data_IF_843896095658
#
_entry.id   IF_843896095658
#
_cell.length_a   1.000
_cell.length_b   1.000
_cell.length_c   1.000
_cell.angle_alpha   90.00
_cell.angle_beta   90.00
_cell.angle_gamma   90.00
#
_symmetry.space_group_name_H-M   'P 1'
#
loop_
_entity.id
_entity.type
_entity.pdbx_description
1 polymer ?
#
# COMPACT_ATOMS: atom_id res chain seq x y z
N UNK A 1 -37.83 -75.60 -19.56
CA UNK A 1 -37.10 -75.13 -20.20
C UNK A 1 -37.28 -73.46 -20.09
N UNK A 2 -36.44 -72.80 -18.93
CA UNK A 2 -36.55 -71.30 -19.23
C UNK A 2 -35.33 -71.17 -18.65
N UNK A 3 -34.67 -70.57 -19.70
CA UNK A 3 -33.39 -70.10 -19.63
C UNK A 3 -33.15 -68.42 -19.11
N UNK A 4 -32.60 -68.27 -18.04
CA UNK A 4 -32.13 -66.42 -17.40
C UNK A 4 -31.00 -66.76 -18.04
N UNK A 5 -31.52 -65.08 -18.85
CA UNK A 5 -30.17 -63.98 -18.99
C UNK A 5 -29.75 -63.65 -18.26
N UNK A 6 -28.01 -64.01 -18.10
CA UNK A 6 -27.18 -63.14 -17.40
C UNK A 6 -27.41 -61.54 -17.85
N UNK A 7 -27.81 -60.56 -17.27
CA UNK A 7 -27.58 -59.34 -17.86
C UNK A 7 -25.86 -58.59 -17.07
N UNK A 8 -25.46 -58.27 -17.60
CA UNK A 8 -23.59 -58.00 -17.19
C UNK A 8 -24.19 -56.33 -17.73
N UNK A 9 -23.72 -55.76 -16.58
CA UNK A 9 -23.68 -54.24 -16.46
C UNK A 9 -22.50 -53.93 -16.60
N UNK A 10 -22.08 -53.38 -17.55
CA UNK A 10 -20.72 -52.46 -17.59
C UNK A 10 -20.68 -51.36 -16.34
N UNK A 11 -19.24 -51.82 -15.51
CA UNK A 11 -18.92 -51.00 -14.69
C UNK A 11 -18.50 -49.39 -14.86
N UNK A 12 -19.01 -48.21 -14.54
CA UNK A 12 -18.89 -47.01 -15.08
C UNK A 12 -17.80 -46.79 -13.95
N UNK A 13 -16.46 -46.79 -14.66
CA UNK A 13 -15.16 -46.18 -13.83
C UNK A 13 -15.53 -44.74 -13.77
N UNK A 14 -15.49 -44.06 -13.00
CA UNK A 14 -15.66 -42.63 -12.54
C UNK A 14 -13.73 -42.44 -12.80
N UNK A 15 -13.53 -42.10 -13.48
CA UNK A 15 -12.10 -40.97 -13.44
C UNK A 15 -12.36 -40.20 -12.66
N UNK A 16 -12.03 -40.20 -11.54
CA UNK A 16 -11.68 -39.07 -10.93
C UNK A 16 -10.46 -38.27 -11.66
N UNK A 17 -10.80 -37.62 -12.87
CA UNK A 17 -9.92 -36.20 -13.19
C UNK A 17 -9.36 -35.61 -12.03
N UNK A 18 -8.34 -35.88 -11.46
CA UNK A 18 -7.49 -35.07 -10.53
C UNK A 18 -7.36 -33.92 -11.51
N UNK A 19 -8.23 -32.91 -11.14
CA UNK A 19 -8.04 -31.08 -12.04
C UNK A 19 -6.89 -31.07 -11.05
N UNK A 20 -5.81 -31.14 -11.16
CA UNK A 20 -4.35 -30.19 -11.11
C UNK A 20 -4.80 -29.09 -10.74
N UNK A 21 -4.77 -28.80 -9.21
CA UNK A 21 -5.30 -27.37 -8.19
C UNK A 21 -3.33 -26.48 -9.66
N UNK A 22 -4.35 -25.44 -10.77
CA UNK A 22 -3.35 -24.54 -11.07
C UNK A 22 -2.50 -23.85 -10.19
N UNK A 23 -3.18 -23.95 -8.92
CA UNK A 23 -1.69 -23.35 -7.57
C UNK A 23 -0.53 -24.24 -7.11
N UNK A 24 0.32 -23.90 -7.34
CA UNK A 24 1.46 -24.90 -6.36
C UNK A 24 1.67 -24.45 -5.34
N UNK A 25 1.76 -25.63 -4.23
CA UNK A 25 2.12 -25.53 -3.02
C UNK A 25 3.60 -25.28 -2.79
N UNK A 26 4.44 -24.25 -2.23
CA UNK A 26 5.96 -23.51 -2.27
C UNK A 26 6.34 -23.89 -1.24
N UNK A 27 7.39 -24.32 -1.37
CA UNK A 27 8.31 -24.28 -0.44
C UNK A 27 9.34 -23.35 0.15
N UNK A 28 10.27 -23.00 1.52
CA UNK A 28 11.26 -22.35 1.56
C UNK A 28 12.03 -22.30 0.39
N UNK A 29 12.57 -23.36 -0.39
CA UNK A 29 13.11 -23.56 -1.37
C UNK A 29 13.12 -23.01 -2.93
N UNK A 30 11.40 -22.26 -2.79
CA UNK A 30 11.37 -21.43 -3.76
C UNK A 30 11.99 -20.66 -5.13
N UNK A 31 12.80 -19.79 -3.71
CA UNK A 31 14.14 -18.74 -4.34
C UNK A 31 15.28 -19.07 -4.74
N UNK A 32 15.15 -20.67 -4.62
CA UNK A 32 16.55 -21.18 -5.03
C UNK A 32 15.91 -21.94 -6.64
N UNK A 33 14.73 -22.11 -6.61
CA UNK A 33 14.22 -23.70 -7.44
C UNK A 33 13.20 -23.29 -8.88
N UNK A 34 13.48 -21.22 -8.71
CA UNK A 34 12.68 -21.14 -9.62
C UNK A 34 13.06 -20.80 -11.16
N UNK A 35 14.07 -21.16 -11.07
CA UNK A 35 14.91 -21.20 -12.68
C UNK A 35 14.74 -19.91 -13.32
N UNK A 36 14.63 -18.52 -12.47
CA UNK A 36 14.55 -17.29 -13.66
C UNK A 36 12.92 -17.10 -13.83
N UNK A 37 12.06 -17.78 -14.13
CA UNK A 37 10.54 -18.05 -14.33
C UNK A 37 9.35 -17.21 -13.51
N UNK A 38 8.80 -16.21 -14.06
CA UNK A 38 8.00 -15.43 -13.37
C UNK A 38 7.55 -15.94 -12.80
N UNK A 39 6.88 -15.94 -11.13
CA UNK A 39 6.00 -16.71 -10.60
C UNK A 39 5.12 -15.26 -10.04
N UNK A 40 3.60 -15.96 -9.72
CA UNK A 40 3.05 -15.02 -8.93
C UNK A 40 2.85 -15.74 -7.77
N UNK A 41 2.74 -15.23 -6.57
CA UNK A 41 2.65 -15.97 -5.21
C UNK A 41 1.84 -15.48 -4.61
N UNK A 42 1.32 -16.18 -3.61
CA UNK A 42 0.64 -15.87 -2.34
C UNK A 42 1.11 -16.45 -1.34
N UNK A 43 1.62 -15.39 -0.73
CA UNK A 43 2.31 -15.41 1.00
C UNK A 43 1.11 -15.51 1.68
N UNK A 44 0.31 -16.59 2.93
CA UNK A 44 -0.58 -16.58 3.57
C UNK A 44 -0.08 -17.73 4.63
N UNK A 45 -0.89 -17.46 6.00
CA UNK A 45 -0.62 -18.31 6.68
C UNK A 45 -2.18 -18.98 7.32
N UNK A 46 -1.93 -20.39 7.84
CA UNK A 46 -3.33 -20.69 7.74
C UNK A 46 -4.34 -20.51 8.89
N UNK A 47 -3.83 -19.75 9.68
CA UNK A 47 -4.91 -19.36 10.93
C UNK A 47 -5.65 -17.97 10.55
N UNK A 48 -5.16 -17.42 9.34
CA UNK A 48 -5.59 -16.24 8.54
C UNK A 48 -7.22 -16.20 7.95
N UNK A 49 -8.42 -15.68 8.97
CA UNK A 49 -9.23 -15.84 7.98
C UNK A 49 -9.55 -15.16 6.65
N UNK A 50 -8.91 -14.02 6.28
CA UNK A 50 -8.83 -13.54 4.96
C UNK A 50 -8.29 -14.29 4.22
N UNK A 51 -7.06 -14.81 4.29
CA UNK A 51 -6.66 -15.82 3.79
C UNK A 51 -7.75 -17.08 3.03
N UNK A 52 -8.29 -17.88 4.26
CA UNK A 52 -8.86 -18.49 3.46
C UNK A 52 -10.30 -18.53 2.94
N UNK A 53 -10.77 -16.91 3.44
CA UNK A 53 -12.07 -15.99 2.87
C UNK A 53 -11.50 -15.53 0.97
N UNK A 54 -10.12 -15.48 0.59
CA UNK A 54 -9.51 -15.09 -0.59
C UNK A 54 -9.10 -16.26 -0.88
N UNK A 55 -8.99 -17.93 -0.68
CA UNK A 55 -7.92 -18.98 -1.78
C UNK A 55 -9.16 -19.37 -2.66
N UNK A 56 -10.52 -19.40 -2.67
CA UNK A 56 -10.85 -19.31 -3.38
C UNK A 56 -11.21 -18.59 -5.16
N UNK A 57 -10.51 -17.27 -5.07
CA UNK A 57 -10.59 -16.17 -5.56
C UNK A 57 -8.81 -16.74 -6.38
N UNK A 58 -7.92 -16.75 -5.44
CA UNK A 58 -6.71 -17.17 -5.98
C UNK A 58 -6.54 -18.07 -6.92
N UNK A 59 -7.74 -19.62 -6.16
CA UNK A 59 -7.25 -20.57 -7.14
C UNK A 59 -8.06 -20.34 -8.89
N UNK A 60 -9.43 -19.04 -8.92
CA UNK A 60 -9.44 -18.85 -9.82
C UNK A 60 -8.38 -18.21 -10.89
N UNK A 61 -7.64 -17.30 -10.13
CA UNK A 61 -7.01 -16.25 -10.97
C UNK A 61 -5.74 -17.41 -11.31
N UNK A 62 -5.19 -18.63 -10.84
CA UNK A 62 -4.14 -19.71 -11.23
C UNK A 62 -5.01 -20.71 -12.41
N UNK A 63 -6.40 -20.47 -12.65
CA UNK A 63 -6.80 -21.15 -13.76
C UNK A 63 -6.86 -20.05 -14.74
N UNK A 64 -7.25 -18.98 -14.95
CA UNK A 64 -7.16 -18.19 -15.59
C UNK A 64 -6.08 -17.33 -16.41
N UNK A 65 -5.27 -17.77 -16.06
CA UNK A 65 -3.63 -17.61 -16.07
C UNK A 65 -3.03 -18.25 -16.88
N UNK A 66 -3.63 -19.79 -16.58
CA UNK A 66 -3.29 -20.88 -17.05
C UNK A 66 -4.15 -21.05 -18.42
N UNK A 67 -5.77 -20.88 -18.52
CA UNK A 67 -6.34 -20.76 -19.16
C UNK A 67 -5.60 -19.86 -20.40
N UNK A 68 -5.31 -18.43 -20.51
CA UNK A 68 -4.60 -17.54 -21.28
C UNK A 68 -3.56 -18.22 -21.78
N UNK A 69 -2.60 -18.86 -21.60
CA UNK A 69 -1.41 -19.34 -21.72
C UNK A 69 -0.28 -18.48 -21.70
N UNK A 70 -0.82 -18.02 -20.19
CA UNK A 70 -0.08 -17.16 -19.58
C UNK A 70 1.56 -17.67 -19.21
N UNK A 71 2.54 -17.47 -19.34
CA UNK A 71 3.73 -17.94 -18.82
C UNK A 71 4.36 -17.56 -17.52
N UNK A 72 3.46 -17.10 -16.37
CA UNK A 72 3.61 -17.01 -15.71
C UNK A 72 2.96 -18.08 -14.60
N UNK A 73 4.20 -18.74 -13.88
CA UNK A 73 3.16 -20.19 -12.47
C UNK A 73 2.97 -19.22 -11.58
N UNK A 74 1.80 -19.89 -11.20
CA UNK A 74 0.73 -19.41 -9.72
C UNK A 74 1.14 -20.39 -8.80
N UNK A 75 1.67 -19.89 -7.69
CA UNK A 75 1.85 -20.68 -6.56
C UNK A 75 1.16 -19.74 -5.38
N UNK A 76 1.09 -20.65 -4.06
CA UNK A 76 1.08 -19.82 -2.74
C UNK A 76 1.92 -21.02 -1.43
N UNK A 77 2.58 -19.88 -0.68
CA UNK A 77 3.62 -20.14 0.26
C UNK A 77 2.72 -20.03 1.54
N UNK A 78 2.87 -21.20 2.69
CA UNK A 78 2.80 -20.50 4.00
C UNK A 78 4.44 -19.99 4.64
N UNK A 79 3.93 -18.93 4.71
CA UNK A 79 4.97 -18.43 5.85
C UNK A 79 5.32 -18.32 7.23
N UNK A 80 4.36 -19.38 7.70
CA UNK A 80 4.63 -19.15 9.18
C UNK A 80 5.12 -20.67 9.53
N UNK A 81 5.10 -21.58 8.46
CA UNK A 81 6.92 -22.60 8.78
C UNK A 81 7.68 -21.90 7.71
N UNK A 82 7.89 -21.09 7.60
CA UNK A 82 9.05 -20.47 6.87
C UNK A 82 9.32 -19.45 6.90
N UNK A 83 9.88 -18.56 8.18
CA UNK A 83 10.61 -17.57 8.33
C UNK A 83 11.18 -16.78 7.75
N UNK A 84 12.17 -17.36 7.21
CA UNK A 84 13.01 -17.04 6.25
C UNK A 84 12.85 -16.00 4.93
N UNK A 85 11.42 -16.80 4.32
CA UNK A 85 11.03 -16.40 3.61
C UNK A 85 10.25 -14.78 3.68
N UNK A 86 9.45 -14.44 5.28
CA UNK A 86 8.79 -13.29 5.21
C UNK A 86 9.79 -12.76 5.48
N UNK A 87 10.96 -12.72 6.10
CA UNK A 87 12.04 -11.19 5.63
C UNK A 87 12.44 -10.79 4.63
N UNK A 88 12.72 -12.08 3.62
CA UNK A 88 12.96 -11.90 1.86
C UNK A 88 12.33 -11.23 1.10
N UNK A 89 10.95 -11.22 1.67
CA UNK A 89 10.16 -10.66 0.62
C UNK A 89 9.46 -9.47 1.48
N UNK A 90 9.70 -9.19 2.22
CA UNK A 90 9.25 -8.13 3.58
C UNK A 90 7.74 -8.01 3.81
N UNK A 91 7.45 -9.01 3.92
CA UNK A 91 6.20 -9.49 4.45
C UNK A 91 5.21 -8.71 5.53
N UNK A 92 4.89 -7.80 5.48
CA UNK A 92 3.99 -7.21 6.74
C UNK A 92 2.57 -7.27 6.89
N UNK A 93 2.01 -8.67 6.21
CA UNK A 93 0.82 -8.71 6.31
C UNK A 93 -0.06 -9.96 5.89
N UNK A 94 -1.00 -10.01 5.94
CA UNK A 94 -1.54 -11.50 5.29
C UNK A 94 -2.81 -11.15 4.84
N UNK A 95 -3.63 -11.48 3.10
CA UNK A 95 -2.75 -12.14 2.51
C UNK A 95 -1.71 -11.60 1.23
N UNK A 96 -0.64 -11.85 1.22
CA UNK A 96 0.40 -11.05 0.16
C UNK A 96 1.00 -11.49 -1.10
N UNK A 97 0.40 -10.57 -1.90
CA UNK A 97 0.28 -10.77 -3.56
C UNK A 97 1.23 -10.25 -3.84
N UNK A 98 2.28 -11.42 -4.68
CA UNK A 98 3.41 -10.79 -4.97
C UNK A 98 4.37 -11.65 -6.71
N UNK A 99 4.21 -11.01 -7.51
CA UNK A 99 5.19 -11.34 -8.63
C UNK A 99 6.71 -11.23 -8.73
N UNK A 100 7.41 -12.54 -9.08
CA UNK A 100 9.06 -12.37 -8.88
C UNK A 100 9.32 -12.82 -9.92
N UNK A 101 10.13 -11.96 -10.89
CA UNK A 101 10.66 -11.98 -12.01
C UNK A 101 12.44 -11.82 -12.02
N UNK A 102 12.06 -13.01 -12.07
CA UNK A 102 14.22 -13.01 -12.06
C UNK A 102 14.58 -12.83 -10.57
N UNK A 103 15.54 -11.46 -10.72
CA UNK A 103 15.76 -10.92 -9.08
C UNK A 103 14.65 -10.07 -8.67
N UNK A 104 13.92 -9.49 -9.47
CA UNK A 104 13.14 -8.32 -8.73
C UNK A 104 11.92 -8.90 -8.61
N UNK A 105 11.09 -8.46 -7.34
CA UNK A 105 9.70 -8.94 -6.82
C UNK A 105 8.94 -7.87 -6.72
N UNK A 106 7.37 -7.76 -6.72
CA UNK A 106 6.45 -7.05 -7.12
C UNK A 106 5.44 -6.88 -6.33
N UNK A 107 5.05 -6.65 -4.93
CA UNK A 107 4.23 -6.55 -4.57
C UNK A 107 2.87 -5.58 -5.13
N UNK A 108 1.63 -6.86 -5.22
CA UNK A 108 0.51 -6.20 -5.76
C UNK A 108 -0.22 -5.95 -4.36
N UNK A 109 -0.73 -4.01 -4.62
CA UNK A 109 -1.71 -4.00 -3.74
C UNK A 109 -2.75 -3.25 -3.97
N UNK A 110 -3.43 -3.66 -4.94
CA UNK A 110 -4.79 -3.72 -5.66
C UNK A 110 -6.00 -3.80 -5.09
N UNK A 111 -7.18 -4.01 -5.28
CA UNK A 111 -8.26 -4.51 -4.79
C UNK A 111 -8.11 -5.95 -5.22
N UNK A 112 -8.46 -7.01 -4.22
CA UNK A 112 -8.30 -8.24 -4.33
C UNK A 112 -9.44 -9.40 -4.95
N UNK A 113 -9.67 -8.72 -6.09
CA UNK A 113 -10.28 -9.42 -7.44
C UNK A 113 -9.79 -9.71 -8.47
N UNK A 114 -9.88 -11.39 -8.82
CA UNK A 114 -9.50 -12.01 -10.21
C UNK A 114 -9.19 -11.12 -10.89
N UNK A 115 -10.18 -10.02 -11.95
CA UNK A 115 -9.23 -9.21 -13.00
C UNK A 115 -8.48 -8.12 -12.71
N UNK A 116 -8.33 -7.82 -11.13
CA UNK A 116 -7.13 -6.85 -11.33
C UNK A 116 -5.59 -7.50 -10.72
N UNK A 117 -6.02 -8.78 -10.29
CA UNK A 117 -4.50 -9.65 -10.28
C UNK A 117 -4.16 -9.85 -11.33
N UNK A 118 -5.02 -10.48 -12.37
CA UNK A 118 -4.58 -10.71 -13.72
C UNK A 118 -4.08 -9.59 -15.13
N UNK A 119 -4.57 -8.48 -14.26
CA UNK A 119 -4.08 -7.27 -15.32
C UNK A 119 -2.74 -7.01 -14.57
N UNK A 120 -3.01 -6.99 -13.36
CA UNK A 120 -1.36 -6.41 -12.77
C UNK A 120 -0.30 -7.34 -13.05
N UNK A 121 -0.38 -8.72 -12.52
CA UNK A 121 0.06 -10.03 -13.26
C UNK A 121 0.68 -10.03 -14.96
N UNK A 122 -0.30 -9.41 -16.19
CA UNK A 122 -0.14 -9.30 -17.38
C UNK A 122 1.01 -8.12 -17.43
N UNK A 123 0.83 -7.09 -16.78
CA UNK A 123 1.27 -5.87 -16.72
C UNK A 123 2.58 -6.10 -16.58
N UNK A 124 3.04 -6.56 -14.95
CA UNK A 124 4.80 -6.82 -14.69
C UNK A 124 5.05 -7.88 -15.47
N UNK A 125 5.05 -9.14 -15.77
CA UNK A 125 5.32 -10.11 -16.66
C UNK A 125 5.99 -9.83 -17.94
N UNK A 126 5.14 -9.04 -18.42
CA UNK A 126 5.94 -8.62 -19.77
C UNK A 126 6.72 -7.09 -19.91
N UNK A 127 7.00 -6.65 -20.94
CA UNK A 127 8.60 -6.11 -21.05
C UNK A 127 8.10 -5.00 -20.54
N UNK A 128 8.86 -4.21 -19.17
CA UNK A 128 8.91 -2.85 -18.67
C UNK A 128 8.16 -1.77 -19.72
N UNK A 129 8.71 -1.87 -21.28
CA UNK A 129 8.30 -0.77 -22.26
C UNK A 129 7.50 -1.44 -23.35
N UNK A 130 6.76 -1.36 -23.58
CA UNK A 130 6.11 -2.05 -24.79
C UNK A 130 5.88 -0.98 -26.18
N UNK A 131 6.98 -1.87 -27.56
CA UNK A 131 7.20 -1.09 -28.41
C UNK A 131 5.82 -1.13 -29.33
N UNK A 132 4.81 0.24 -29.61
CA UNK A 132 3.79 0.16 -29.96
C UNK A 132 4.19 0.30 -32.18
N UNK A 133 4.05 -0.66 -32.68
CA UNK A 133 4.58 -1.06 -34.19
C UNK A 133 3.26 -0.24 -35.35
N UNK A 134 2.49 0.02 -35.20
CA UNK A 134 1.01 0.64 -35.48
C UNK A 134 0.20 1.57 -34.99
N UNK A 135 -0.43 2.19 -36.35
CA UNK A 135 -1.49 2.88 -36.08
C UNK A 135 -2.87 2.21 -35.24
N UNK A 136 -2.80 1.06 -35.77
CA UNK A 136 -4.14 -0.01 -35.34
C UNK A 136 -3.79 0.05 -33.52
N UNK A 137 -2.81 -0.76 -33.68
CA UNK A 137 -1.82 -0.93 -32.07
C UNK A 137 -2.09 0.36 -31.36
N UNK A 138 -1.89 1.08 -31.19
CA UNK A 138 -1.84 2.58 -30.49
C UNK A 138 -3.70 3.09 -30.51
N UNK A 139 -4.25 2.83 -31.55
CA UNK A 139 -5.94 2.83 -31.37
C UNK A 139 -6.20 2.20 -29.98
N UNK A 140 -5.91 0.09 -30.21
CA UNK A 140 -6.64 -0.83 -29.64
C UNK A 140 -5.45 -0.33 -27.65
N UNK A 141 -4.52 0.01 -27.52
CA UNK A 141 -3.72 0.39 -26.50
C UNK A 141 -4.74 1.83 -26.11
N UNK A 142 -5.17 2.81 -26.65
CA UNK A 142 -6.17 3.87 -26.15
C UNK A 142 -7.45 3.36 -25.93
N UNK A 143 -8.04 2.44 -26.42
CA UNK A 143 -9.19 2.08 -25.91
C UNK A 143 -9.09 0.97 -24.69
N UNK A 144 -8.29 0.36 -24.70
CA UNK A 144 -7.84 -0.61 -23.40
C UNK A 144 -7.73 0.20 -22.22
N UNK A 145 -6.99 1.29 -22.44
CA UNK A 145 -6.18 1.64 -21.29
C UNK A 145 -6.72 3.20 -21.30
N UNK A 146 -7.21 3.44 -19.74
CA UNK A 146 -7.35 4.60 -19.88
C UNK A 146 -6.28 5.56 -19.29
N UNK A 147 -4.97 4.83 -18.57
CA UNK A 147 -3.96 5.87 -18.62
C UNK A 147 -2.65 4.80 -18.82
N UNK A 148 -1.58 5.40 -19.86
CA UNK A 148 -0.73 4.42 -19.94
C UNK A 148 0.41 5.94 -20.66
N UNK A 149 1.77 5.68 -20.31
CA UNK A 149 2.92 6.63 -20.17
C UNK A 149 3.81 6.02 -22.30
N UNK A 150 3.59 6.80 -22.75
CA UNK A 150 4.42 6.89 -24.30
C UNK A 150 5.42 7.57 -24.32
N UNK A 151 6.84 6.62 -24.72
CA UNK A 151 7.98 7.56 -25.12
C UNK A 151 7.53 7.41 -27.04
N UNK A 152 7.86 8.99 -27.53
CA UNK A 152 7.82 9.01 -28.85
C UNK A 152 9.08 9.64 -29.10
N UNK A 153 9.67 8.68 -30.26
CA UNK A 153 10.48 9.17 -31.20
C UNK A 153 11.90 9.03 -30.68
N UNK A 154 12.80 8.95 -31.82
CA UNK A 154 14.47 9.72 -31.56
C UNK A 154 14.96 8.63 -30.68
N UNK A 155 16.64 8.84 -31.33
CA UNK A 155 17.47 7.72 -30.93
C UNK A 155 18.45 8.25 -30.04
N UNK A 156 18.16 8.96 -28.95
CA UNK A 156 18.80 9.43 -27.64
C UNK A 156 19.01 7.93 -26.72
N UNK A 157 20.19 7.43 -26.61
CA UNK A 157 19.96 6.36 -25.85
C UNK A 157 20.04 6.68 -24.45
N UNK A 158 20.07 8.01 -23.94
CA UNK A 158 19.86 8.60 -22.56
C UNK A 158 18.43 8.86 -22.44
N UNK A 159 18.17 9.72 -22.81
CA UNK A 159 16.62 9.69 -22.90
C UNK A 159 15.72 8.49 -22.52
N UNK A 160 15.67 7.54 -23.67
CA UNK A 160 15.54 5.85 -23.70
C UNK A 160 15.73 4.98 -22.35
N UNK A 161 17.30 5.13 -21.84
CA UNK A 161 17.67 4.58 -20.39
C UNK A 161 16.76 4.88 -19.44
N UNK A 162 16.61 6.97 -19.62
CA UNK A 162 16.14 7.64 -18.21
C UNK A 162 14.43 6.98 -18.26
N UNK A 163 13.77 7.06 -19.21
CA UNK A 163 12.57 6.49 -19.51
C UNK A 163 12.27 4.57 -18.64
N UNK A 164 13.07 4.13 -19.48
CA UNK A 164 13.26 2.35 -18.67
C UNK A 164 13.48 2.24 -17.31
N UNK A 165 14.21 3.34 -16.89
CA UNK A 165 14.18 3.11 -15.33
C UNK A 165 13.25 3.35 -14.52
N UNK A 166 12.60 4.92 -14.86
CA UNK A 166 11.36 5.27 -14.32
C UNK A 166 10.26 4.01 -14.53
N UNK A 167 10.24 3.59 -15.96
CA UNK A 167 8.72 2.59 -16.44
C UNK A 167 9.61 1.71 -15.48
N UNK A 168 10.56 0.78 -15.36
CA UNK A 168 11.00 -0.06 -14.43
C UNK A 168 10.00 0.01 -12.87
N UNK A 169 10.67 1.54 -12.12
CA UNK A 169 10.18 1.93 -10.82
C UNK A 169 8.31 1.69 -10.76
N UNK A 170 8.13 2.39 -11.87
CA UNK A 170 6.02 2.88 -11.86
C UNK A 170 5.29 1.00 -12.61
N UNK A 171 5.84 0.42 -13.06
CA UNK A 171 5.46 -0.42 -13.96
C UNK A 171 4.02 -1.10 -12.87
N UNK A 172 4.33 -1.45 -11.89
CA UNK A 172 3.34 -1.84 -10.79
C UNK A 172 2.15 -0.99 -10.77
N UNK A 173 2.04 0.36 -11.35
CA UNK A 173 0.84 1.02 -11.41
C UNK A 173 0.42 1.36 -12.38
N UNK A 174 1.28 1.55 -13.36
CA UNK A 174 0.56 2.01 -14.82
C UNK A 174 1.81 0.93 -16.07
N UNK A 175 0.78 1.29 -17.50
CA UNK A 175 1.62 0.62 -19.06
C UNK A 175 1.94 1.70 -19.06
N UNK A 176 3.69 1.17 -19.51
CA UNK A 176 4.11 2.00 -20.23
C UNK A 176 4.94 1.26 -21.44
N UNK A 177 4.78 2.50 -23.07
CA UNK A 177 4.94 2.02 -24.27
C UNK A 177 5.79 2.90 -24.72
N UNK A 178 6.30 3.05 -26.12
CA UNK A 178 7.39 3.49 -26.77
C UNK A 178 6.69 3.26 -28.39
N UNK A 179 6.37 4.69 -29.17
CA UNK A 179 6.21 4.50 -30.70
C UNK A 179 6.92 5.39 -31.42
N UNK A 180 7.50 5.18 -32.59
CA UNK A 180 7.61 6.04 -33.43
C UNK A 180 6.21 7.29 -33.83
N UNK A 181 7.16 8.22 -34.07
CA UNK A 181 5.91 9.46 -34.59
C UNK A 181 5.17 9.25 -35.43
N UNK A 182 5.70 8.21 -36.80
CA UNK A 182 5.10 7.84 -37.30
C UNK A 182 3.53 7.00 -37.14
N UNK A 183 3.45 6.38 -36.03
CA UNK A 183 2.50 5.50 -35.32
C UNK A 183 1.61 6.65 -34.50
N UNK A 184 1.57 7.59 -34.31
CA UNK A 184 0.89 8.43 -33.79
C UNK A 184 -0.59 9.14 -34.38
N UNK A 185 -1.33 9.29 -34.13
CA UNK A 185 -2.58 9.61 -34.66
C UNK A 185 -2.40 11.57 -35.53
N UNK A 186 -2.48 12.19 -36.40
CA UNK A 186 -2.49 13.40 -36.62
C UNK A 186 -2.91 14.05 -35.89
N UNK A 187 -4.05 13.91 -34.78
CA UNK A 187 -4.52 14.88 -33.55
C UNK A 187 -3.31 15.21 -32.67
N UNK A 188 -2.26 14.64 -32.56
CA UNK A 188 -1.57 14.44 -31.67
C UNK A 188 -0.19 15.42 -32.16
N UNK A 189 -0.19 16.50 -31.73
CA UNK A 189 0.95 17.97 -32.17
C UNK A 189 2.33 17.84 -31.19
N UNK A 190 3.62 17.38 -31.59
CA UNK A 190 4.95 17.42 -30.88
C UNK A 190 5.80 18.74 -31.00
N UNK A 191 6.06 19.26 -30.09
CA UNK A 191 6.85 20.43 -30.17
C UNK A 191 8.14 19.87 -30.88
N UNK A 192 8.67 18.80 -30.02
CA UNK A 192 10.21 18.42 -30.13
C UNK A 192 10.00 16.91 -29.83
N UNK A 193 11.03 15.87 -30.28
CA UNK A 193 11.24 14.47 -31.05
C UNK A 193 12.74 14.55 -30.01
N UNK A 194 12.84 13.71 -29.23
CA UNK A 194 12.27 12.68 -28.77
C UNK A 194 11.16 13.36 -27.55
N UNK A 195 10.18 12.82 -27.32
CA UNK A 195 9.13 13.23 -26.37
C UNK A 195 8.77 11.89 -25.34
N UNK A 196 8.44 12.65 -24.17
CA UNK A 196 7.09 11.55 -23.43
C UNK A 196 5.89 12.36 -23.27
N UNK A 197 5.01 10.87 -23.47
CA UNK A 197 3.55 11.79 -23.23
C UNK A 197 3.01 10.61 -21.95
N UNK A 198 1.94 11.36 -21.30
CA UNK A 198 0.94 10.51 -20.45
C UNK A 198 -0.14 10.72 -21.40
N UNK A 199 -0.99 9.89 -21.39
CA UNK A 199 -2.11 9.46 -22.17
C UNK A 199 -3.44 9.07 -21.25
N UNK A 200 -4.63 10.24 -20.78
CA UNK A 200 -5.49 10.15 -20.08
C UNK A 200 -6.57 10.89 -20.56
N UNK A 201 -7.78 10.33 -20.00
CA UNK A 201 -8.94 11.06 -19.68
C UNK A 201 -9.24 11.45 -21.14
N UNK A 202 -8.90 11.45 -22.67
CA UNK A 202 -8.81 11.36 -23.63
C UNK A 202 -7.96 12.74 -24.09
N UNK A 203 -7.69 12.92 -23.37
CA UNK A 203 -6.11 13.45 -23.66
C UNK A 203 -4.88 13.47 -23.64
N UNK A 204 -3.87 14.27 -23.58
CA UNK A 204 -2.78 14.02 -23.47
C UNK A 204 -1.82 15.10 -22.71
N UNK A 205 -1.11 14.85 -22.04
CA UNK A 205 0.22 16.19 -21.21
C UNK A 205 1.45 15.53 -21.47
N UNK A 206 2.34 16.05 -22.15
CA UNK A 206 3.37 16.29 -23.15
C UNK A 206 4.66 16.50 -21.58
N UNK A 207 5.65 16.18 -21.28
CA UNK A 207 6.47 15.90 -20.19
C UNK A 207 7.51 17.34 -20.73
N UNK A 208 8.27 18.28 -19.79
CA UNK A 208 9.02 19.17 -20.28
C UNK A 208 10.20 19.19 -19.22
N UNK A 209 10.82 18.91 -19.31
CA UNK A 209 12.14 18.69 -18.15
C UNK A 209 12.34 20.18 -17.42
N UNK A 210 11.86 21.51 -17.95
CA UNK A 210 12.14 22.82 -17.47
C UNK A 210 11.43 23.29 -16.31
N UNK A 211 10.05 22.60 -17.22
CA UNK A 211 8.78 23.12 -16.63
C UNK A 211 8.63 22.11 -15.28
N UNK A 212 8.83 20.50 -15.25
CA UNK A 212 8.11 19.43 -14.76
C UNK A 212 9.02 18.97 -13.92
N UNK A 213 10.39 19.57 -14.12
CA UNK A 213 11.58 18.71 -12.99
C UNK A 213 12.10 17.48 -13.93
N UNK A 214 11.99 16.70 -13.05
CA UNK A 214 12.27 15.07 -12.62
C UNK A 214 11.14 14.38 -13.19
N UNK A 215 11.55 13.73 -14.17
CA UNK A 215 10.87 12.02 -14.90
C UNK A 215 10.51 11.52 -14.06
N UNK A 216 10.63 10.74 -12.95
CA UNK A 216 10.43 10.11 -11.61
C UNK A 216 9.47 10.72 -10.88
N UNK A 217 9.36 11.87 -10.58
CA UNK A 217 8.43 13.00 -10.21
C UNK A 217 7.28 13.40 -10.79
N UNK A 218 7.65 13.66 -12.36
CA UNK A 218 6.33 13.73 -12.82
C UNK A 218 5.49 12.81 -13.32
N UNK A 219 6.07 11.21 -13.46
CA UNK A 219 5.27 10.56 -14.15
C UNK A 219 4.67 9.78 -12.41
N UNK A 220 5.23 9.74 -11.08
CA UNK A 220 4.29 9.69 -10.00
C UNK A 220 3.39 11.27 -9.82
N UNK A 221 3.37 11.77 -10.38
CA UNK A 221 2.28 12.83 -9.92
C UNK A 221 1.12 12.09 -11.36
N UNK A 222 1.77 12.24 -12.30
CA UNK A 222 0.72 11.78 -13.41
C UNK A 222 0.40 10.48 -13.89
N UNK A 223 0.70 9.46 -12.46
CA UNK A 223 -0.12 7.99 -12.66
C UNK A 223 -1.35 7.62 -12.76
N UNK A 224 -1.90 9.46 -11.86
CA UNK A 224 -3.54 9.20 -11.40
C UNK A 224 -4.40 9.75 -12.58
N UNK A 225 -5.72 9.45 -12.70
CA UNK A 225 -7.01 9.95 -13.66
C UNK A 225 -6.66 11.26 -13.47
N UNK A 226 -7.51 12.14 -14.26
CA UNK A 226 -8.01 13.84 -13.71
C UNK A 226 -9.07 13.40 -12.57
N UNK A 227 -9.91 12.47 -12.68
CA UNK A 227 -11.23 12.40 -12.18
C UNK A 227 -11.52 10.54 -11.58
N UNK A 228 -11.51 10.62 -10.59
CA UNK A 228 -11.81 9.14 -10.43
C UNK A 228 -12.35 8.88 -9.01
N UNK A 229 -12.91 7.97 -8.50
CA UNK A 229 -13.26 7.14 -7.06
C UNK A 229 -12.18 6.67 -6.55
N UNK A 230 -12.10 8.14 -5.34
CA UNK A 230 -10.85 7.45 -3.88
C UNK A 230 -10.89 7.04 -3.39
N UNK A 231 -10.63 5.67 -3.13
CA UNK A 231 -10.46 5.08 -1.48
C UNK A 231 -9.13 5.41 -1.13
N UNK A 232 -9.42 5.26 0.72
CA UNK A 232 -8.14 5.12 1.55
C UNK A 232 -6.91 5.09 1.17
N UNK A 233 -6.92 4.16 0.64
CA UNK A 233 -5.22 3.83 -0.05
C UNK A 233 -4.90 4.55 -1.20
N UNK A 234 -6.27 4.84 -2.24
CA UNK A 234 -5.28 5.83 -3.32
C UNK A 234 -5.05 7.08 -2.80
N UNK A 235 -6.48 7.67 -1.94
CA UNK A 235 -5.88 8.84 -1.38
C UNK A 235 -4.51 8.83 -0.65
N UNK A 236 -3.92 8.17 -0.10
CA UNK A 236 -2.89 7.86 0.66
C UNK A 236 -2.09 7.92 -0.31
N UNK A 237 -1.99 7.43 -1.41
CA UNK A 237 -0.64 7.45 -2.03
C UNK A 237 -0.83 8.37 -3.04
N UNK A 238 -1.91 9.02 -3.42
CA UNK A 238 -1.79 10.49 -3.69
C UNK A 238 -1.47 11.32 -3.01
N UNK A 239 -0.94 11.09 -1.52
CA UNK A 239 -0.66 12.32 -0.35
C UNK A 239 0.73 12.26 -0.78
N UNK A 240 1.43 11.23 -1.18
CA UNK A 240 2.79 10.73 -1.91
C UNK A 240 3.41 12.04 -2.65
N UNK A 241 2.48 12.50 -3.19
CA UNK A 241 2.61 13.37 -4.53
C UNK A 241 1.99 15.02 -3.96
N UNK A 242 2.83 15.73 -3.97
CA UNK A 242 3.57 16.38 -3.51
C UNK A 242 2.02 18.11 -3.74
N UNK A 243 0.71 17.32 -4.22
CA UNK A 243 -0.17 18.12 -5.17
C UNK A 243 -1.28 18.40 -3.77
N UNK A 244 -2.50 19.03 -4.32
CA UNK A 244 -3.09 19.64 -2.90
C UNK A 244 -4.01 18.32 -3.77
N UNK A 245 -5.15 18.19 -3.04
CA UNK A 245 -6.06 17.09 -3.45
C UNK A 245 -7.76 17.23 -3.13
N UNK A 246 -8.30 17.38 -3.86
CA UNK A 246 -9.72 18.00 -3.94
C UNK A 246 -10.37 16.63 -3.84
N UNK A 247 -10.93 16.19 -2.75
CA UNK A 247 -12.06 15.31 -2.40
C UNK A 247 -13.84 16.07 -2.66
N UNK A 248 -13.97 15.06 -3.63
CA UNK A 248 -15.83 15.82 -3.21
C UNK A 248 -16.26 14.42 -3.15
N UNK A 249 -16.75 14.70 -1.09
CA UNK A 249 -17.40 13.51 -0.27
C UNK A 249 -19.09 13.25 -0.73
N UNK A 250 -19.80 12.21 -0.60
CA UNK A 250 -21.13 11.89 -0.57
C UNK A 250 -21.23 11.73 -2.12
N UNK A 251 -20.36 11.62 -3.35
CA UNK A 251 -20.49 11.74 -5.07
C UNK A 251 -20.38 12.96 -5.49
N UNK A 252 -19.97 13.44 -6.40
CA UNK A 252 -20.10 14.52 -7.19
C UNK A 252 -20.97 14.03 -8.52
N UNK A 253 -22.23 14.28 -8.67
CA UNK A 253 -23.08 14.47 -9.55
C UNK A 253 -23.22 14.83 -11.01
N UNK A 254 -22.24 16.34 -10.61
CA UNK A 254 -22.40 17.52 -11.66
C UNK A 254 -21.34 17.53 -12.84
N UNK A 255 -21.40 17.35 -13.96
CA UNK A 255 -20.83 17.08 -15.10
C UNK A 255 -19.76 18.32 -15.40
N UNK A 256 -19.77 19.18 -14.95
CA UNK A 256 -18.91 20.83 -14.66
C UNK A 256 -17.68 19.76 -13.83
N UNK A 257 -17.86 19.09 -12.81
CA UNK A 257 -16.62 18.20 -12.32
C UNK A 257 -15.82 17.77 -12.78
N UNK A 258 -16.47 17.40 -13.69
CA UNK A 258 -15.58 16.13 -14.64
C UNK A 258 -14.78 16.80 -15.67
N UNK A 259 -15.40 18.32 -16.28
CA UNK A 259 -14.61 18.97 -16.62
C UNK A 259 -13.53 20.05 -16.38
N UNK A 260 -13.97 20.56 -14.95
CA UNK A 260 -12.67 21.62 -14.20
C UNK A 260 -12.19 21.19 -14.66
N UNK A 261 -11.31 19.17 -14.07
CA UNK A 261 -9.58 18.77 -13.99
C UNK A 261 -9.14 19.93 -14.97
N UNK A 262 -9.55 20.22 -16.00
CA UNK A 262 -8.65 20.71 -16.91
C UNK A 262 -8.08 22.10 -17.19
N UNK A 263 -8.87 22.92 -16.06
CA UNK A 263 -8.48 24.51 -15.82
C UNK A 263 -7.28 24.17 -14.67
N UNK A 264 -7.19 22.70 -13.78
CA UNK A 264 -6.49 23.42 -12.68
C UNK A 264 -5.71 22.03 -11.91
N UNK A 265 -5.48 20.98 -13.43
CA UNK A 265 -4.83 19.96 -13.13
C UNK A 265 -3.00 20.19 -12.86
N UNK A 266 -2.50 21.34 -12.79
CA UNK A 266 -1.13 21.36 -12.59
C UNK A 266 -0.87 21.69 -11.12
N UNK A 267 -1.81 22.13 -10.34
CA UNK A 267 -2.31 21.94 -8.90
C UNK A 267 -2.42 21.12 -7.78
N UNK A 268 -3.41 21.22 -8.31
CA UNK A 268 -4.46 19.89 -7.78
C UNK A 268 -4.61 18.54 -8.65
N UNK A 269 -5.32 17.56 -7.66
CA UNK A 269 -5.75 16.48 -8.23
C UNK A 269 -7.40 15.81 -7.94
N UNK A 270 -8.30 15.97 -8.65
CA UNK A 270 -9.47 15.62 -8.48
C UNK A 270 -9.86 14.27 -8.22
N UNK A 271 -10.50 14.14 -7.50
CA UNK A 271 -11.67 12.57 -6.99
C UNK A 271 -13.31 13.16 -6.02
N UNK A 272 -13.41 12.09 -6.39
CA UNK A 272 -14.99 11.74 -5.48
C UNK A 272 -14.59 10.12 -4.64
N UNK A 273 -15.05 10.72 -3.48
CA UNK A 273 -15.44 9.57 -2.27
C UNK A 273 -16.51 9.57 -2.28
N UNK A 274 -17.32 8.09 -1.71
CA UNK A 274 -18.68 7.67 -2.05
C UNK A 274 -18.90 7.79 -0.32
N UNK A 275 -18.46 8.03 0.75
CA UNK A 275 -18.45 7.99 1.96
C UNK A 275 -17.80 9.43 2.55
N UNK A 276 -17.91 9.76 3.81
CA UNK A 276 -16.77 10.71 4.50
C UNK A 276 -15.73 10.04 5.57
N UNK A 277 -16.25 8.59 6.02
CA UNK A 277 -15.34 7.93 7.40
C UNK A 277 -13.72 8.60 7.55
N UNK A 278 -12.93 8.28 5.82
CA UNK A 278 -12.04 8.21 6.06
C UNK A 278 -11.59 9.81 6.54
N UNK A 279 -12.11 10.94 5.71
CA UNK A 279 -12.35 11.97 5.73
C UNK A 279 -12.29 12.80 7.25
N UNK A 280 -13.48 12.09 7.87
CA UNK A 280 -14.10 12.34 9.33
C UNK A 280 -12.64 12.28 10.30
N UNK A 281 -11.96 10.87 9.81
CA UNK A 281 -10.73 10.72 10.72
C UNK A 281 -9.21 11.07 10.19
N UNK A 282 -9.39 11.77 8.81
CA UNK A 282 -8.49 12.86 8.68
C UNK A 282 -8.81 14.39 9.46
N UNK A 283 -9.70 14.80 9.47
CA UNK A 283 -10.00 16.20 10.02
C UNK A 283 -10.86 16.01 11.24
N UNK A 284 -10.63 15.11 12.30
CA UNK A 284 -10.92 14.46 13.52
C UNK A 284 -12.45 15.63 14.08
N UNK A 285 -13.89 15.02 12.93
CA UNK A 285 -14.67 15.60 13.26
C UNK A 285 -15.85 14.47 12.02
N UNK A 286 -16.81 15.00 11.87
CA UNK A 286 -17.75 14.72 11.17
C UNK A 286 -17.89 16.22 9.95
N UNK A 287 -17.54 15.35 8.32
CA UNK A 287 -18.23 16.23 7.22
C UNK A 287 -19.79 15.77 7.00
N UNK A 288 -20.11 16.83 6.84
CA UNK A 288 -21.67 16.80 5.79
C UNK A 288 -21.11 16.27 4.56
N UNK A 289 -22.47 15.82 4.00
CA UNK A 289 -22.60 15.39 2.64
C UNK A 289 -23.23 15.70 2.23
N UNK A 290 -23.30 16.21 0.63
CA UNK A 290 -22.29 16.07 -0.06
C UNK A 290 -21.32 17.20 0.32
N UNK A 291 -19.99 17.13 0.54
CA UNK A 291 -18.96 18.72 0.97
C UNK A 291 -17.71 18.48 -0.34
N UNK A 292 -17.26 19.40 -0.21
CA UNK A 292 -15.66 19.79 -0.82
C UNK A 292 -14.90 19.88 0.15
N UNK A 293 -13.71 19.25 -0.22
CA UNK A 293 -12.32 19.28 1.09
C UNK A 293 -11.10 19.36 0.07
N UNK A 294 -10.35 20.92 0.17
CA UNK A 294 -9.27 20.03 -0.19
C UNK A 294 -8.42 20.33 0.62
N UNK A 295 -7.14 18.76 0.50
CA UNK A 295 -6.39 18.25 1.31
C UNK A 295 -4.84 18.62 0.90
N UNK A 296 -4.02 18.65 1.65
CA UNK A 296 -2.61 19.08 1.64
C UNK A 296 -1.79 18.08 2.21
N UNK A 297 -1.93 16.45 1.86
CA UNK A 297 -0.96 15.48 2.54
C UNK A 297 0.34 15.53 3.37
N UNK A 298 0.89 16.35 2.78
CA UNK A 298 2.71 16.65 3.48
C UNK A 298 2.06 17.25 4.95
N UNK A 299 1.69 18.19 5.18
CA UNK A 299 1.15 18.28 6.16
C UNK A 299 0.40 18.14 7.33
N UNK A 300 -0.62 17.32 6.78
CA UNK A 300 -1.52 17.27 7.38
C UNK A 300 -2.94 17.61 7.08
N UNK A 301 -2.99 18.88 6.28
CA UNK A 301 -3.85 19.82 6.16
C UNK A 301 -4.53 19.91 5.35
N UNK A 302 -6.11 20.75 5.71
CA UNK A 302 -7.03 20.86 4.67
C UNK A 302 -8.03 22.64 5.13
N UNK A 303 -8.32 22.49 3.50
CA UNK A 303 -9.43 23.66 3.20
C UNK A 303 -10.77 23.48 3.31
N UNK A 304 -11.67 23.89 3.69
CA UNK A 304 -13.02 23.82 3.55
C UNK A 304 -13.44 25.20 2.79
N UNK A 305 -14.69 25.05 2.00
CA UNK A 305 -14.87 26.42 1.31
C UNK A 305 -15.84 27.01 2.41
N UNK A 306 -16.23 28.27 1.95
CA UNK A 306 -16.31 29.34 3.56
C UNK A 306 -18.45 28.72 3.37
N UNK A 307 -19.07 28.53 1.87
CA UNK A 307 -19.70 28.32 1.38
C UNK A 307 -20.01 27.34 0.04
N UNK A 308 -21.22 27.02 0.41
CA UNK A 308 -21.45 25.82 0.07
C UNK A 308 -21.00 26.12 -2.32
N UNK A 309 -20.15 25.51 -2.30
CA UNK A 309 -19.66 25.41 -3.92
C UNK A 309 -20.84 24.96 -4.81
N UNK A 310 -21.49 25.41 -5.77
CA UNK A 310 -22.18 24.95 -6.86
C UNK A 310 -21.95 25.47 -8.46
N UNK A 311 -20.93 26.29 -8.33
CA UNK A 311 -20.68 26.66 -10.16
C UNK A 311 -19.10 26.85 -9.99
N UNK A 312 -18.69 26.39 -10.97
CA UNK A 312 -17.14 25.98 -11.46
C UNK A 312 -16.38 27.73 -11.05
N UNK A 313 -17.09 28.70 -11.18
CA UNK A 313 -15.98 30.01 -11.53
C UNK A 313 -16.02 30.44 -9.36
N UNK A 314 -16.81 29.57 -8.66
CA UNK A 314 -17.15 29.57 -7.04
C UNK A 314 -15.80 29.00 -6.69
N UNK A 315 -15.66 27.79 -7.73
CA UNK A 315 -14.95 26.19 -7.34
C UNK A 315 -13.45 27.10 -7.76
N UNK A 316 -13.35 27.34 -8.62
CA UNK A 316 -11.99 28.57 -9.08
C UNK A 316 -11.91 29.42 -8.09
N UNK A 317 -12.47 30.21 -7.97
CA UNK A 317 -12.27 31.09 -6.22
C UNK A 317 -11.72 30.66 -5.73
N UNK A 318 -12.21 29.84 -4.50
CA UNK A 318 -12.01 28.69 -3.61
C UNK A 318 -10.65 28.29 -4.31
N UNK A 319 -10.20 27.81 -5.02
CA UNK A 319 -9.18 27.07 -5.36
C UNK A 319 -7.96 27.85 -5.09
N UNK A 320 -7.68 29.27 -5.96
CA UNK A 320 -7.44 30.27 -6.08
C UNK A 320 -7.06 30.83 -4.88
N UNK A 321 -8.10 30.42 -3.75
CA UNK A 321 -7.63 31.39 -2.47
C UNK A 321 -6.90 30.13 -1.61
N UNK A 322 -7.04 29.27 -1.82
CA UNK A 322 -5.85 28.23 -1.47
C UNK A 322 -4.70 28.68 -1.67
N UNK A 323 -4.18 28.71 -3.09
CA UNK A 323 -3.21 28.91 -3.47
C UNK A 323 -2.56 29.76 -3.08
N UNK A 324 -3.59 31.25 -3.05
CA UNK A 324 -2.58 32.47 -2.45
C UNK A 324 -2.66 32.48 -1.26
N UNK A 325 -3.01 31.43 -0.41
CA UNK A 325 -3.02 31.31 0.95
C UNK A 325 -3.70 32.66 1.81
N UNK A 326 -4.97 32.64 1.14
CA UNK A 326 -6.08 33.46 1.91
C UNK A 326 -7.07 32.54 2.34
N UNK A 327 -6.92 31.47 2.40
CA UNK A 327 -7.91 30.19 3.10
C UNK A 327 -7.41 30.08 4.17
N UNK A 328 -8.13 29.69 5.63
CA UNK A 328 -7.98 29.41 6.62
C UNK A 328 -7.08 27.82 6.26
N UNK A 329 -6.05 27.92 6.50
CA UNK A 329 -5.66 26.34 7.06
C UNK A 329 -5.82 25.46 8.05
N UNK A 330 -6.78 24.25 8.34
CA UNK A 330 -7.34 23.78 9.27
C UNK A 330 -6.31 22.70 9.11
N UNK A 331 -6.15 21.37 10.31
CA UNK A 331 -5.79 20.74 10.31
C UNK A 331 -4.04 20.27 11.39
N UNK A 332 -3.12 19.63 9.96
CA UNK A 332 -1.28 20.01 10.67
C UNK A 332 -1.08 19.02 11.51
N UNK A 333 0.09 19.14 10.68
CA UNK A 333 1.38 17.99 11.52
C UNK A 333 1.92 18.21 13.21
N UNK A 334 1.37 19.22 13.29
CA UNK A 334 2.18 19.61 14.68
C UNK A 334 2.19 18.83 15.52
N UNK A 335 3.15 18.94 16.73
CA UNK A 335 2.88 17.66 17.76
C UNK A 335 1.52 18.02 18.88
N UNK A 336 1.17 18.82 18.87
CA UNK A 336 -0.27 19.04 19.32
C UNK A 336 -1.52 18.27 18.75
N UNK A 337 -1.23 18.58 17.41
CA UNK A 337 -2.19 18.16 16.61
C UNK A 337 -1.97 16.42 15.98
N UNK A 338 -0.90 15.88 16.62
CA UNK A 338 -0.86 14.36 16.50
C UNK A 338 -1.18 14.01 17.53
N UNK A 339 -1.06 14.43 19.05
CA UNK A 339 -1.98 13.88 20.39
C UNK A 339 -3.16 14.12 20.22
N UNK A 340 -3.96 15.30 19.59
CA UNK A 340 -5.24 15.54 19.44
C UNK A 340 -5.44 14.42 18.41
N UNK A 341 -5.11 13.63 17.44
CA UNK A 341 -5.26 13.02 16.01
C UNK A 341 -5.18 11.46 17.21
N UNK A 342 -4.63 10.99 17.94
CA UNK A 342 -4.20 10.12 18.45
C UNK A 342 -5.49 10.01 19.63
N UNK A 343 -5.69 11.11 19.74
CA UNK A 343 -6.86 10.56 21.10
C UNK A 343 -8.42 10.76 20.25
N UNK A 344 -8.46 11.27 19.12
CA UNK A 344 -9.47 11.02 18.17
C UNK A 344 -9.87 9.77 18.05
N UNK A 345 -8.72 9.21 17.47
CA UNK A 345 -8.42 7.88 16.97
C UNK A 345 -8.85 6.74 18.40
N UNK A 346 -8.51 6.96 19.23
CA UNK A 346 -8.40 6.25 20.75
C UNK A 346 -10.22 6.00 21.09
N UNK A 347 -10.46 7.20 21.06
CA UNK A 347 -11.86 7.68 21.14
C UNK A 347 -12.95 6.80 20.26
N UNK A 348 -12.69 7.34 18.89
CA UNK A 348 -13.17 6.70 17.89
C UNK A 348 -13.43 5.35 17.88
N UNK A 349 -12.17 4.74 17.89
CA UNK A 349 -11.85 3.25 17.98
C UNK A 349 -13.09 2.46 19.11
N UNK A 350 -12.59 3.16 20.07
CA UNK A 350 -13.45 2.52 21.51
C UNK A 350 -15.32 2.92 21.37
N UNK A 351 -15.49 3.74 21.30
CA UNK A 351 -16.93 3.81 20.70
C UNK A 351 -17.53 3.08 19.49
N UNK A 352 -17.02 2.86 18.28
CA UNK A 352 -17.38 1.68 17.16
C UNK A 352 -16.92 0.08 18.03
N UNK A 353 -16.00 0.04 19.05
CA UNK A 353 -15.94 -1.12 19.49
C UNK A 353 -16.91 -1.22 20.02
N UNK A 354 -16.99 -0.68 21.22
CA UNK A 354 -18.58 -0.68 22.02
C UNK A 354 -19.61 -1.15 21.26
N UNK A 355 -19.89 -0.21 20.32
CA UNK A 355 -21.03 -0.51 19.54
C UNK A 355 -21.34 -1.81 18.85
N UNK A 356 -20.07 -2.28 18.15
CA UNK A 356 -20.11 -3.75 17.20
C UNK A 356 -20.05 -4.89 17.96
N UNK A 357 -18.67 -4.57 19.40
CA UNK A 357 -19.03 -6.13 20.11
C UNK A 357 -18.30 -5.85 21.38
N UNK A 358 -19.39 -5.06 22.47
CA UNK A 358 -19.06 -4.25 23.94
C UNK A 358 -18.48 -5.16 24.58
N UNK A 359 -18.15 -6.65 24.70
CA UNK A 359 -17.51 -7.83 26.11
C UNK A 359 -16.26 -7.50 25.30
N UNK A 360 -15.74 -8.09 23.83
CA UNK A 360 -14.64 -8.05 23.39
C UNK A 360 -14.02 -6.95 23.73
N UNK A 361 -14.58 -5.50 23.67
CA UNK A 361 -13.85 -4.31 23.54
C UNK A 361 -13.32 -3.99 25.27
N UNK A 362 -14.42 -4.16 25.97
CA UNK A 362 -13.91 -4.50 27.34
C UNK A 362 -12.60 -5.14 27.83
N UNK A 363 -12.45 -6.45 27.40
CA UNK A 363 -11.73 -7.26 27.28
C UNK A 363 -10.39 -6.73 26.80
N UNK A 364 -10.08 -6.44 25.67
CA UNK A 364 -8.99 -5.98 25.11
C UNK A 364 -8.56 -4.27 25.73
N UNK A 365 -9.11 -3.50 26.61
CA UNK A 365 -9.07 -2.48 26.80
C UNK A 365 -8.70 -2.74 28.49
N UNK A 366 -8.89 -3.63 28.82
CA UNK A 366 -9.03 -4.03 30.37
C UNK A 366 -7.40 -4.73 30.44
N UNK A 367 -6.42 -5.48 29.83
CA UNK A 367 -5.56 -5.95 29.78
C UNK A 367 -4.55 -5.12 29.80
N UNK A 368 -4.36 -4.33 28.76
CA UNK A 368 -3.36 -3.31 28.84
C UNK A 368 -3.22 -2.10 29.99
N UNK A 369 -4.67 -1.92 30.33
CA UNK A 369 -4.98 -1.27 31.58
C UNK A 369 -3.99 -2.04 33.10
N UNK A 370 -4.50 -3.31 33.31
CA UNK A 370 -4.20 -3.89 33.90
C UNK A 370 -2.67 -4.17 34.01
N UNK A 371 -1.74 -4.27 33.26
CA UNK A 371 -0.68 -4.50 33.09
C UNK A 371 0.59 -3.31 33.42
N UNK A 372 -0.56 -2.19 33.25
CA UNK A 372 0.36 -0.43 33.60
C UNK A 372 -0.45 -0.55 35.19
N UNK A 373 -1.60 -0.62 35.32
CA UNK A 373 -1.74 -1.27 37.04
C UNK A 373 -0.89 -2.07 37.73
N UNK A 374 -0.05 -3.28 37.45
CA UNK A 374 0.82 -3.82 37.86
C UNK A 374 2.02 -3.64 37.73
N UNK A 375 2.42 -2.89 36.86
CA UNK A 375 3.71 -2.30 36.48
C UNK A 375 3.80 -0.87 37.80
N UNK A 376 2.91 0.05 38.17
CA UNK A 376 2.80 0.69 38.94
C UNK A 376 2.84 0.45 40.11
N UNK A 377 1.84 -0.47 40.74
CA UNK A 377 1.94 -0.96 41.97
C UNK A 377 3.14 -1.82 42.38
N UNK A 378 4.00 -2.26 41.09
CA UNK A 378 5.17 -2.77 41.60
C UNK A 378 6.08 -1.94 41.42
N UNK A 379 6.54 -0.68 41.15
CA UNK A 379 7.44 -0.05 41.30
C UNK A 379 6.78 0.91 42.80
N UNK A 380 6.03 0.98 42.79
CA UNK A 380 5.35 1.83 44.18
C UNK A 380 5.28 0.94 45.34
N UNK A 381 5.26 -0.19 45.16
CA UNK A 381 6.30 -0.89 46.09
C UNK A 381 7.10 -1.95 46.13
N UNK A 382 8.27 -1.41 45.53
CA UNK A 382 9.26 -1.63 45.37
C UNK A 382 10.09 -1.44 46.33
N UNK A 383 10.60 -1.81 47.46
CA UNK A 383 11.28 -1.70 49.03
C UNK A 383 12.53 -1.70 48.27
N UNK A 384 13.54 -0.52 48.26
CA UNK A 384 14.98 -0.82 48.24
C UNK A 384 15.74 -1.96 49.41
N UNK A 385 16.62 -2.71 48.45
CA UNK A 385 17.09 -3.63 49.40
C UNK A 385 18.04 -2.90 49.93
N UNK A 386 17.82 -2.17 51.48
CA UNK A 386 19.06 -2.73 52.62
C UNK A 386 19.87 -3.97 52.75
N UNK A 387 20.82 -4.16 52.39
CA UNK A 387 21.83 -4.76 52.57
C UNK A 387 22.05 -4.24 54.14
N UNK A 388 21.07 -5.77 54.98
CA UNK A 388 22.20 -5.59 56.17
C UNK A 388 20.51 -6.41 56.83
N UNK A 389 21.02 -7.74 56.79
CA UNK A 389 20.42 -8.47 58.28
C UNK A 389 20.51 -9.90 57.15
N UNK A 390 21.43 -10.86 57.19
CA UNK A 390 21.57 -12.22 57.54
C UNK A 390 22.58 -12.51 58.83
N UNK A 391 21.48 -13.55 59.81
CA UNK A 391 22.02 -14.12 60.41
C UNK A 391 20.89 -14.24 61.38
N UNK A 392 20.87 -15.76 61.62
CA UNK A 392 20.28 -17.00 62.37
C UNK A 392 19.43 -17.54 61.82
N UNK A 393 19.59 -18.97 61.07
CA UNK A 393 18.79 -19.58 60.75
C UNK A 393 18.74 -20.88 59.93
N UNK A 394 20.43 -21.32 59.70
CA UNK A 394 20.82 -22.63 58.84
C UNK A 394 22.13 -22.94 59.53
N UNK A 395 22.60 -23.06 60.92
CA UNK A 395 23.63 -24.20 61.14
C UNK A 395 22.73 -25.12 61.21
N UNK A 396 22.87 -26.15 60.34
CA UNK A 396 23.03 -27.83 60.45
C UNK A 396 23.06 -28.22 59.15
N UNK A 397 24.55 -28.94 58.84
CA UNK A 397 24.66 -30.27 58.11
C UNK A 397 25.23 -29.78 56.94
N UNK A 398 26.22 -30.32 57.04
CA UNK A 398 27.79 -30.89 55.86
C UNK A 398 28.13 -29.37 55.11
N UNK A 399 29.55 -29.39 55.36
CA UNK A 399 30.94 -30.29 55.03
C UNK A 399 30.81 -30.12 53.29
N UNK A 400 32.50 -28.69 52.88
CA UNK A 400 33.42 -29.15 53.43
C UNK A 400 34.29 -27.76 52.59
N UNK A 401 35.65 -27.75 53.44
CA UNK A 401 36.37 -26.38 53.02
C UNK A 401 37.28 -27.15 51.44
N UNK A 402 37.95 -26.04 50.76
CA UNK A 402 39.05 -25.06 51.25
C UNK A 402 38.99 -23.79 50.79
N UNK A 403 39.65 -22.75 51.63
CA UNK A 403 40.52 -22.15 51.69
C UNK A 403 41.67 -21.05 50.75
N UNK A 404 41.91 -19.82 51.23
CA UNK A 404 43.02 -18.84 50.39
C UNK A 404 42.08 -18.38 49.36
N UNK A 405 42.62 -16.96 49.46
CA UNK A 405 43.41 -15.75 49.83
C UNK A 405 43.42 -14.70 50.59
N UNK A 406 43.95 -14.29 51.71
CA UNK A 406 44.22 -13.05 52.34
C UNK A 406 44.83 -11.57 51.23
N UNK A 407 44.84 -10.73 51.59
CA UNK A 407 45.98 -9.14 51.61
C UNK A 407 45.09 -8.20 51.24
N UNK A 408 44.64 -7.48 52.01
CA UNK A 408 44.79 -5.79 52.50
C UNK A 408 45.54 -5.02 51.59
N UNK A 409 45.08 -3.74 52.00
CA UNK A 409 45.14 -2.89 52.71
C UNK A 409 44.81 -1.37 52.57
N UNK A 410 43.49 -0.34 51.96
CA UNK A 410 43.50 0.50 53.42
C UNK A 410 43.60 1.73 52.91
N UNK A 411 41.95 2.65 53.32
CA UNK A 411 42.60 3.90 54.32
C UNK A 411 42.85 4.94 53.36
N UNK A 412 42.92 6.11 53.17
CA UNK A 412 41.73 7.17 54.52
C UNK A 412 41.55 8.66 54.10
N UNK A 413 40.39 9.18 54.33
CA UNK A 413 40.03 10.84 54.58
C UNK A 413 40.14 11.93 53.09
N UNK A 414 40.12 12.97 53.58
CA UNK A 414 38.91 13.47 54.14
C UNK A 414 38.92 15.16 53.57
N UNK A 415 38.02 15.58 53.38
CA UNK A 415 37.41 17.14 53.21
C UNK A 415 38.19 18.29 52.94
N UNK A 416 37.63 19.25 52.89
CA UNK A 416 37.42 20.70 52.53
C UNK A 416 37.90 21.24 51.74
N UNK A 417 37.27 21.95 51.07
CA UNK A 417 36.34 23.30 50.36
C UNK A 417 37.92 24.53 50.02
N UNK A 418 37.04 25.10 49.37
CA UNK A 418 37.33 26.75 48.83
C UNK A 418 38.73 27.37 48.32
N UNK A 419 38.32 27.89 46.96
CA UNK A 419 38.41 29.15 46.60
C UNK A 419 40.08 29.09 46.18
N UNK A 420 40.23 29.64 44.96
CA UNK A 420 39.87 30.92 44.51
C UNK A 420 40.24 30.83 42.95
N UNK A 421 39.62 31.55 41.89
CA UNK A 421 39.89 31.95 40.61
C UNK A 421 39.15 31.21 39.41
#
# INVERSE_FOLDING_TARGET
>A
MAGARLFVFPAFVLGLTVVSAYVEELDDKFNENRKSEPWLVEFYAPWCEYCKTFEPIWYDVGAELKSLGSPVNVGKLDTTAHSSVLSDFNIRGYPAIILVKGEKSFEYRGPRTKDGIIEFTNRVAGPVVRPLTSAQLFQHVLSRHDLFFLYIGGRSPLKVCKYHKVAAEFIIYNYFFSASEEVLPQAVSLQEVPSIAVFKDGTYYLYNEKRDGNLSDWVGRERFRCYFQMDSFTLYQMGETMYYIIAFTGGSSDDWVKTFHVYVYRNFQFGYMQGNDYINGFIMGELALPSLIVMNMTIDGYYLPEQKVETMEELLQFLNSVLNGRSKLLGGNGYVRRMKRLYYRVTSAVKTGFASAPFVTCFLLSLPVGLVVMIVWGVCTAVPVDEDKADEGALLATGTRPAASQRKRTEQTSNESKKED
#
